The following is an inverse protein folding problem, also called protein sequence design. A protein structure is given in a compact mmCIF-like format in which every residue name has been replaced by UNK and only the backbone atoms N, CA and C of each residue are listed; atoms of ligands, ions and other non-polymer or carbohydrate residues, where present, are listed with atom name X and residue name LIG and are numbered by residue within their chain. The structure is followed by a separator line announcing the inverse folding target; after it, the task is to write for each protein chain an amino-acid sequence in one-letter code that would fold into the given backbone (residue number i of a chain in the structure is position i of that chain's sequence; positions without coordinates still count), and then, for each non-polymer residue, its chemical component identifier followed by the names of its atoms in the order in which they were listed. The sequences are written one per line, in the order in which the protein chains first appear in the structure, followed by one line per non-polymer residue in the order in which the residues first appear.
data_IF_154015331174
#
_entry.id   IF_154015331174
#
_cell.length_a   1.000
_cell.length_b   1.000
_cell.length_c   1.000
_cell.angle_alpha   90.00
_cell.angle_beta   90.00
_cell.angle_gamma   90.00
#
_symmetry.space_group_name_H-M   'P 1'
#
loop_
_entity.id
_entity.type
_entity.pdbx_description
1 polymer ?
#
# COMPACT_ATOMS: atom_id res chain seq x y z
N UNK A 1 -26.21 11.75 8.79
CA UNK A 1 -25.49 12.29 7.30
C UNK A 1 -25.22 10.90 6.33
N UNK A 2 -25.41 10.27 5.45
CA UNK A 2 -25.90 9.08 4.65
C UNK A 2 -24.33 8.88 4.14
N UNK A 3 -23.37 8.15 4.45
CA UNK A 3 -21.86 8.16 3.87
C UNK A 3 -21.98 6.67 2.33
N UNK A 4 -21.50 7.57 1.49
CA UNK A 4 -21.54 6.28 0.15
C UNK A 4 -19.72 6.51 -0.28
N UNK A 5 -19.93 5.30 -1.33
CA UNK A 5 -18.51 5.13 -1.65
C UNK A 5 -18.56 4.75 -3.09
N UNK A 6 -17.52 4.37 -4.11
CA UNK A 6 -17.68 4.35 -5.58
C UNK A 6 -16.59 3.23 -5.68
N UNK A 7 -16.62 2.22 -6.71
CA UNK A 7 -15.98 1.46 -6.86
C UNK A 7 -14.87 1.84 -7.83
N UNK A 8 -15.01 3.05 -8.46
CA UNK A 8 -14.07 3.36 -9.76
C UNK A 8 -13.48 4.67 -9.56
N UNK A 9 -12.28 5.50 -10.15
CA UNK A 9 -11.98 6.89 -10.03
C UNK A 9 -12.14 7.24 -11.34
N UNK A 10 -13.23 6.74 -11.85
CA UNK A 10 -14.14 7.30 -12.82
C UNK A 10 -14.18 9.09 -12.81
N UNK A 11 -15.38 8.94 -11.80
CA UNK A 11 -14.96 10.86 -11.48
C UNK A 11 -14.40 11.66 -11.05
N UNK A 12 -13.22 11.63 -10.81
CA UNK A 12 -11.74 11.56 -10.23
C UNK A 12 -11.18 12.41 -11.57
N UNK A 13 -11.06 11.22 -12.79
CA UNK A 13 -10.74 11.16 -14.05
C UNK A 13 -11.21 12.17 -15.27
N UNK A 14 -12.82 12.36 -14.58
CA UNK A 14 -13.25 12.99 -15.42
C UNK A 14 -12.92 14.56 -14.78
N UNK A 15 -12.98 14.89 -14.08
CA UNK A 15 -12.54 15.84 -12.98
C UNK A 15 -11.10 16.47 -13.24
N UNK A 16 -9.96 15.66 -13.22
CA UNK A 16 -8.93 15.92 -13.71
C UNK A 16 -8.85 15.76 -15.21
N UNK A 17 -9.33 15.42 -15.79
CA UNK A 17 -9.22 14.89 -17.24
C UNK A 17 -10.13 15.69 -18.15
N UNK A 18 -10.27 17.46 -17.61
CA UNK A 18 -10.57 18.21 -18.52
C UNK A 18 -10.09 19.46 -18.57
N UNK A 19 -8.75 19.21 -18.15
CA UNK A 19 -8.03 20.55 -17.35
C UNK A 19 -6.87 21.03 -17.83
N UNK A 20 -5.87 20.07 -19.01
CA UNK A 20 -5.51 20.30 -20.11
C UNK A 20 -5.63 20.35 -21.39
N UNK A 21 -6.23 21.09 -22.35
CA UNK A 21 -6.42 21.09 -23.31
C UNK A 21 -7.68 19.84 -24.03
N UNK A 22 -8.85 20.40 -24.04
CA UNK A 22 -9.72 20.13 -25.53
C UNK A 22 -9.00 19.39 -26.30
N UNK A 23 -8.61 18.15 -26.49
CA UNK A 23 -7.56 17.81 -27.96
C UNK A 23 -5.95 16.80 -27.16
N UNK A 24 -5.92 16.89 -26.25
CA UNK A 24 -4.69 15.94 -25.52
C UNK A 24 -5.32 14.84 -25.58
N UNK A 25 -6.39 13.95 -26.53
CA UNK A 25 -6.26 12.72 -27.03
C UNK A 25 -5.93 12.47 -28.22
N UNK A 26 -5.59 13.07 -28.89
CA UNK A 26 -5.37 13.36 -30.64
C UNK A 26 -4.74 11.89 -30.82
N UNK A 27 -3.87 11.12 -30.12
CA UNK A 27 -3.25 10.23 -30.23
C UNK A 27 -3.61 8.82 -29.83
N UNK A 28 -4.75 8.74 -29.48
CA UNK A 28 -5.34 7.15 -29.22
C UNK A 28 -5.67 6.51 -30.36
N UNK A 29 -4.70 5.69 -30.95
CA UNK A 29 -5.17 4.83 -31.75
C UNK A 29 -6.51 3.59 -31.17
N UNK A 30 -7.07 3.65 -32.39
CA UNK A 30 -8.42 3.38 -32.00
C UNK A 30 -8.32 1.64 -31.77
N UNK A 31 -7.98 1.06 -31.13
CA UNK A 31 -7.57 -0.24 -30.52
C UNK A 31 -9.42 -0.87 -31.31
N UNK A 32 -8.83 -1.57 -32.91
CA UNK A 32 -9.80 -2.43 -33.21
C UNK A 32 -9.95 -3.65 -32.59
N UNK A 33 -11.32 -3.69 -32.06
CA UNK A 33 -11.76 -4.89 -31.53
C UNK A 33 -12.32 -6.00 -31.90
N UNK A 34 -11.85 -7.28 -32.05
CA UNK A 34 -11.57 -8.50 -32.90
C UNK A 34 -13.21 -8.63 -32.73
N UNK A 35 -13.77 -8.75 -33.91
CA UNK A 35 -15.28 -9.30 -33.98
C UNK A 35 -15.10 -10.99 -33.88
N UNK A 36 -14.33 -11.40 -33.00
CA UNK A 36 -14.46 -13.11 -32.88
C UNK A 36 -16.20 -13.24 -32.70
N UNK A 37 -17.08 -14.01 -33.40
CA UNK A 37 -17.52 -14.78 -33.15
C UNK A 37 -17.53 -15.67 -32.22
N UNK A 38 -18.41 -15.86 -31.18
CA UNK A 38 -17.94 -17.33 -29.97
C UNK A 38 -17.15 -16.32 -29.08
N UNK A 39 -17.63 -16.04 -28.16
CA UNK A 39 -17.02 -15.74 -26.55
C UNK A 39 -17.78 -14.64 -25.67
N UNK A 40 -18.79 -14.65 -25.30
CA UNK A 40 -19.83 -13.63 -24.54
C UNK A 40 -19.82 -13.94 -23.39
N UNK A 41 -19.17 -14.29 -22.29
CA UNK A 41 -18.66 -14.15 -21.02
C UNK A 41 -17.73 -12.99 -20.71
N UNK A 42 -17.56 -12.24 -21.44
CA UNK A 42 -16.99 -11.09 -20.90
C UNK A 42 -17.94 -9.94 -20.81
N UNK A 43 -19.95 -10.09 -21.20
CA UNK A 43 -20.39 -9.31 -20.70
C UNK A 43 -21.50 -9.07 -19.68
N UNK A 44 -20.58 -9.56 -18.30
CA UNK A 44 -20.64 -9.50 -17.05
C UNK A 44 -19.70 -8.22 -16.37
N UNK A 45 -18.56 -7.30 -17.30
CA UNK A 45 -18.24 -6.36 -16.92
C UNK A 45 -19.09 -5.04 -17.80
N UNK A 46 -20.39 -5.10 -17.30
CA UNK A 46 -21.40 -4.25 -17.85
C UNK A 46 -21.39 -3.00 -16.84
N UNK A 47 -20.02 -2.16 -17.35
CA UNK A 47 -19.85 -0.39 -16.75
C UNK A 47 -21.05 -0.32 -15.87
N UNK A 48 -20.49 0.41 -14.71
CA UNK A 48 -21.75 0.83 -13.79
C UNK A 48 -22.28 2.21 -14.39
N UNK A 49 -23.33 2.29 -13.89
CA UNK A 49 -24.62 3.08 -13.96
C UNK A 49 -23.85 4.15 -15.66
N UNK A 50 -24.39 4.23 -16.66
CA UNK A 50 -24.10 4.86 -17.82
C UNK A 50 -24.75 6.41 -17.80
N UNK A 51 -25.72 6.20 -17.34
CA UNK A 51 -26.81 7.07 -17.56
C UNK A 51 -26.74 8.26 -16.65
N UNK A 52 -25.46 8.34 -16.62
CA UNK A 52 -25.72 10.19 -15.51
C UNK A 52 -24.19 10.72 -16.11
N UNK A 53 -24.43 12.19 -15.34
CA UNK A 53 -22.90 13.14 -16.26
C UNK A 53 -21.46 11.98 -15.62
N UNK A 54 -20.30 12.19 -16.47
CA UNK A 54 -19.49 11.42 -16.22
C UNK A 54 -18.71 11.95 -14.61
N UNK A 55 -18.86 12.79 -13.97
CA UNK A 55 -18.66 12.85 -12.86
C UNK A 55 -19.26 12.17 -11.74
N UNK A 56 -19.83 11.28 -11.83
CA UNK A 56 -21.06 10.55 -10.99
C UNK A 56 -21.62 8.89 -11.02
N UNK A 57 -20.51 9.01 -12.39
CA UNK A 57 -19.83 7.18 -13.29
C UNK A 57 -19.77 6.34 -11.63
N UNK A 58 -20.11 5.01 -12.23
CA UNK A 58 -19.23 4.04 -11.47
C UNK A 58 -20.90 3.60 -10.13
N UNK A 59 -19.89 2.47 -9.48
CA UNK A 59 -21.30 1.40 -8.98
C UNK A 59 -20.79 2.09 -7.68
N UNK A 60 -21.96 3.19 -7.14
CA UNK A 60 -22.29 3.55 -5.44
C UNK A 60 -23.00 2.35 -4.77
N UNK A 61 -22.21 2.37 -3.52
CA UNK A 61 -22.51 1.15 -2.30
C UNK A 61 -22.45 2.62 -1.36
N UNK A 62 -23.29 2.28 -0.32
CA UNK A 62 -23.64 2.61 1.37
C UNK A 62 -21.79 2.55 1.87
N UNK A 63 -21.74 3.13 2.42
CA UNK A 63 -20.27 3.12 3.52
C UNK A 63 -20.67 2.15 4.92
N UNK A 64 -20.07 1.03 4.63
CA UNK A 64 -20.42 0.17 5.93
C UNK A 64 -20.24 1.13 6.93
N UNK A 65 -20.96 0.44 8.23
CA UNK A 65 -21.21 2.00 9.30
C UNK A 65 -19.93 2.00 10.31
N UNK A 66 -19.43 2.82 10.60
CA UNK A 66 -18.14 2.67 11.39
C UNK A 66 -17.78 2.19 12.93
N UNK A 67 -16.99 1.43 13.14
CA UNK A 67 -17.09 1.02 14.74
C UNK A 67 -17.13 1.85 15.48
N UNK A 68 -18.12 1.32 16.48
CA UNK A 68 -18.64 2.20 17.31
C UNK A 68 -17.55 1.78 18.69
N UNK A 69 -16.98 1.05 18.85
CA UNK A 69 -16.22 0.70 20.05
C UNK A 69 -14.82 1.35 20.11
N UNK A 70 -14.72 2.38 20.51
CA UNK A 70 -13.19 2.84 20.58
C UNK A 70 -12.01 2.48 20.59
N UNK A 71 -12.46 1.00 21.64
CA UNK A 71 -11.34 0.03 21.77
C UNK A 71 -11.06 -0.60 20.52
N UNK A 72 -11.90 -1.22 20.13
CA UNK A 72 -11.49 -1.94 18.48
C UNK A 72 -10.92 -1.08 17.34
N UNK A 73 -11.11 0.20 17.46
CA UNK A 73 -10.61 1.09 16.53
C UNK A 73 -9.34 1.39 17.01
N UNK A 74 -8.96 1.64 18.11
CA UNK A 74 -7.50 2.23 19.40
C UNK A 74 -6.55 0.83 18.74
N UNK A 75 -7.21 -0.48 18.92
CA UNK A 75 -6.29 -1.83 18.60
C UNK A 75 -6.38 -2.04 16.96
N UNK A 76 -6.90 -1.24 16.49
CA UNK A 76 -6.97 -1.61 14.33
C UNK A 76 -5.80 -0.60 14.44
N UNK A 77 -5.86 0.90 14.70
CA UNK A 77 -5.02 1.63 14.71
C UNK A 77 -3.56 1.68 14.88
N UNK A 78 -3.42 1.06 16.29
CA UNK A 78 -2.16 0.45 16.78
C UNK A 78 -1.43 -0.83 15.55
N UNK A 79 -2.42 -1.40 15.61
CA UNK A 79 -2.26 -2.40 14.34
C UNK A 79 -1.35 -2.05 12.96
N UNK A 80 -2.32 -1.33 12.50
CA UNK A 80 -1.95 -0.45 11.06
C UNK A 80 -1.28 0.07 11.34
N UNK A 81 -0.41 0.77 12.37
CA UNK A 81 0.53 1.55 12.43
C UNK A 81 1.85 0.25 12.36
N UNK A 82 2.18 -0.44 13.01
CA UNK A 82 2.99 -1.47 13.61
C UNK A 82 3.11 -2.00 12.23
N UNK A 83 2.17 -2.79 11.51
CA UNK A 83 2.07 -2.86 10.06
C UNK A 83 2.59 -2.09 8.66
N UNK A 84 2.48 -0.85 9.19
CA UNK A 84 3.29 0.24 7.75
C UNK A 84 4.65 0.75 8.05
N UNK A 85 4.99 1.30 9.92
CA UNK A 85 6.02 1.13 10.17
C UNK A 85 7.15 0.48 10.36
N UNK A 86 6.73 -0.41 10.65
CA UNK A 86 7.53 -1.80 11.69
C UNK A 86 8.10 -1.30 12.50
N UNK A 87 8.83 -0.28 12.91
CA UNK A 87 9.16 0.48 14.28
C UNK A 87 7.67 1.59 14.60
N UNK A 88 7.29 1.76 15.71
CA UNK A 88 6.13 3.08 15.69
C UNK A 88 7.52 3.49 17.07
N UNK A 89 6.93 4.92 16.53
CA UNK A 89 7.90 5.86 17.23
C UNK A 89 7.22 7.04 17.60
N UNK A 90 7.34 8.45 18.54
CA UNK A 90 6.72 9.10 18.67
C UNK A 90 6.69 9.97 17.61
N UNK A 91 7.96 10.14 16.53
CA UNK A 91 7.58 10.37 15.21
C UNK A 91 7.12 10.31 14.21
N UNK A 92 6.49 8.80 14.43
CA UNK A 92 5.70 7.61 13.03
C UNK A 92 4.59 8.44 13.33
N UNK A 93 3.62 8.16 14.90
CA UNK A 93 2.29 8.52 15.17
C UNK A 93 1.84 9.83 14.82
N UNK A 94 3.22 11.01 15.35
CA UNK A 94 2.97 12.18 14.72
C UNK A 94 2.62 12.88 13.09
N UNK A 95 3.71 11.36 12.35
CA UNK A 95 3.14 11.52 11.19
C UNK A 95 2.46 10.99 10.44
N UNK A 96 1.54 10.59 11.15
CA UNK A 96 0.23 9.97 10.64
C UNK A 96 -1.16 11.01 11.24
N UNK A 97 -0.71 11.66 11.67
CA UNK A 97 -1.53 12.88 12.37
C UNK A 97 -2.99 12.01 13.48
N UNK A 98 -2.74 11.54 13.93
CA UNK A 98 -3.06 10.26 15.01
C UNK A 98 -4.00 11.10 16.18
N UNK A 99 -5.04 11.01 16.43
CA UNK A 99 -5.86 12.12 17.39
C UNK A 99 -5.07 11.05 18.73
N UNK A 100 -5.30 12.10 19.80
CA UNK A 100 -4.72 11.88 21.04
C UNK A 100 -3.06 11.76 21.22
N UNK A 101 -2.09 11.46 19.53
CA UNK A 101 -1.04 11.19 19.88
C UNK A 101 -0.67 10.12 20.43
N UNK A 102 0.86 10.34 20.44
CA UNK A 102 1.75 8.66 20.72
C UNK A 102 1.14 8.33 22.09
N UNK A 103 0.89 9.70 23.27
CA UNK A 103 0.17 8.76 24.62
C UNK A 103 -0.44 8.30 24.59
N UNK A 104 -2.08 8.33 23.72
CA UNK A 104 -2.88 7.54 23.62
C UNK A 104 -2.63 6.00 22.27
N UNK A 105 -1.79 6.19 21.65
CA UNK A 105 -1.47 4.93 21.11
C UNK A 105 -0.45 3.96 21.64
N UNK A 106 0.46 4.79 22.87
CA UNK A 106 1.66 4.20 23.85
C UNK A 106 0.67 3.06 25.25
N UNK A 107 -0.42 3.36 25.33
CA UNK A 107 -1.47 2.64 26.62
C UNK A 107 -1.56 1.14 25.79
N UNK A 108 -2.23 1.55 24.26
CA UNK A 108 -2.52 0.33 23.68
C UNK A 108 -1.02 -0.60 23.17
N UNK A 109 -0.01 -0.05 22.71
CA UNK A 109 1.18 -0.48 22.21
C UNK A 109 1.47 -1.24 23.42
N UNK A 110 1.40 -0.84 25.13
CA UNK A 110 1.98 -1.45 26.20
C UNK A 110 0.86 -2.80 26.26
N UNK A 111 -0.26 -2.59 26.09
CA UNK A 111 -1.23 -3.88 26.19
C UNK A 111 -0.56 -4.93 25.40
N UNK A 112 -0.31 -3.94 23.98
CA UNK A 112 0.43 -5.42 22.56
C UNK A 112 1.55 -6.15 23.41
N UNK A 113 2.57 -5.73 24.22
CA UNK A 113 3.37 -5.64 24.88
C UNK A 113 3.22 -6.91 25.77
N UNK A 114 2.44 -7.11 26.50
CA UNK A 114 1.62 -7.56 27.11
C UNK A 114 1.25 -8.98 26.78
N UNK A 115 0.63 -9.26 25.73
CA UNK A 115 -0.15 -9.89 25.00
C UNK A 115 1.00 -10.33 23.95
N UNK A 116 2.05 -9.72 23.97
CA UNK A 116 3.38 -10.50 23.26
C UNK A 116 2.57 -9.96 21.83
N UNK A 117 2.03 -8.98 21.55
CA UNK A 117 1.58 -8.75 20.09
C UNK A 117 2.75 -7.96 19.08
N UNK A 118 3.76 -7.01 20.45
CA UNK A 118 4.46 -6.50 19.70
C UNK A 118 5.81 -5.90 20.86
N UNK A 119 6.90 -5.46 20.91
CA UNK A 119 7.54 -5.80 21.91
C UNK A 119 8.55 -4.19 21.84
N UNK A 120 8.66 -3.88 23.32
CA UNK A 120 9.02 -2.49 23.53
C UNK A 120 10.74 -2.62 23.11
N UNK A 121 12.04 -1.47 22.56
CA UNK A 121 13.05 -1.31 23.03
C UNK A 121 13.80 -0.35 22.37
N UNK A 122 15.06 -0.46 22.42
CA UNK A 122 15.73 0.39 21.74
C UNK A 122 16.36 -0.62 20.05
N UNK A 123 15.11 -0.54 19.18
CA UNK A 123 15.91 -1.22 17.82
C UNK A 123 16.66 -0.20 17.05
N UNK A 124 16.15 0.64 16.76
CA UNK A 124 17.41 1.44 16.19
C UNK A 124 17.51 2.96 16.79
N UNK A 125 19.20 3.50 16.13
CA UNK A 125 19.77 4.22 17.11
C UNK A 125 18.93 6.08 16.22
N UNK A 126 18.82 6.79 17.51
CA UNK A 126 18.30 7.98 16.89
C UNK A 126 16.70 8.30 16.97
N UNK A 127 16.06 7.27 16.89
CA UNK A 127 14.42 7.24 16.55
C UNK A 127 14.04 7.42 18.07
N UNK A 128 14.30 7.82 19.09
CA UNK A 128 14.11 8.08 20.45
C UNK A 128 13.67 7.16 21.08
N UNK A 129 13.12 7.39 22.63
CA UNK A 129 13.39 6.39 23.90
C UNK A 129 12.43 5.48 23.66
N UNK A 130 10.95 5.77 23.20
CA UNK A 130 10.35 4.45 23.38
C UNK A 130 9.82 4.09 21.95
N UNK A 131 10.26 2.73 21.62
CA UNK A 131 9.95 2.22 19.75
C UNK A 131 9.23 0.78 20.42
N UNK A 132 8.15 0.89 19.59
CA UNK A 132 7.49 -0.63 19.77
C UNK A 132 7.62 -1.19 18.33
N UNK A 133 7.63 -2.44 18.39
CA UNK A 133 7.76 -3.01 16.99
C UNK A 133 7.32 -4.59 16.63
N UNK A 134 6.80 -5.21 15.87
CA UNK A 134 6.61 -6.68 15.85
C UNK A 134 7.92 -7.53 16.07
N UNK A 135 7.48 -8.59 16.16
CA UNK A 135 8.92 -9.87 16.37
C UNK A 135 9.50 -9.60 15.25
N UNK A 136 8.74 -9.66 14.06
CA UNK A 136 9.20 -9.90 12.60
C UNK A 136 9.85 -8.50 12.05
N UNK A 137 9.49 -7.82 12.69
CA UNK A 137 10.60 -6.30 12.24
C UNK A 137 11.59 -6.41 13.01
N UNK A 138 11.87 -6.88 14.42
CA UNK A 138 12.88 -6.80 15.22
C UNK A 138 13.60 -7.79 14.93
N UNK A 139 13.20 -9.29 14.28
CA UNK A 139 13.93 -9.99 13.33
C UNK A 139 15.07 -9.50 12.54
N UNK A 140 13.91 -8.67 11.70
CA UNK A 140 14.74 -8.26 10.29
C UNK A 140 15.48 -7.31 10.73
N UNK A 141 15.58 -6.37 11.82
CA UNK A 141 16.76 -5.23 12.22
C UNK A 141 17.78 -6.11 12.10
N UNK A 142 17.49 -6.87 13.30
CA UNK A 142 18.28 -8.09 13.79
C UNK A 142 19.43 -8.73 12.75
N UNK A 143 19.03 -9.45 11.76
CA UNK A 143 19.26 -9.88 10.39
C UNK A 143 20.62 -8.68 9.72
N UNK A 144 19.71 -7.80 9.38
CA UNK A 144 20.50 -6.83 8.75
C UNK A 144 21.80 -6.15 9.74
N UNK A 145 21.57 -5.72 11.15
CA UNK A 145 22.62 -5.36 11.41
C UNK A 145 24.10 -6.88 11.80
N UNK A 146 23.53 -8.11 11.75
CA UNK A 146 24.33 -9.15 12.08
C UNK A 146 25.21 -9.14 10.27
N UNK A 147 24.24 -8.74 9.22
CA UNK A 147 25.10 -8.82 8.13
C UNK A 147 25.99 -7.86 7.75
N UNK A 148 25.61 -6.63 8.13
CA UNK A 148 26.53 -5.56 8.81
C UNK A 148 28.11 -5.53 9.08
N UNK A 149 27.72 -6.17 10.13
CA UNK A 149 28.85 -6.70 11.46
C UNK A 149 29.97 -7.84 10.44
N UNK A 150 29.16 -8.55 9.58
CA UNK A 150 29.93 -9.82 8.99
C UNK A 150 30.70 -9.16 7.82
N UNK A 151 30.12 -7.69 7.54
CA UNK A 151 30.26 -7.31 6.05
C UNK A 151 29.68 -8.20 4.71
N UNK A 152 28.93 -9.06 5.39
CA UNK A 152 28.03 -9.58 4.14
C UNK A 152 26.99 -9.14 3.48
N UNK A 153 26.28 -9.16 2.49
CA UNK A 153 25.56 -8.21 1.33
C UNK A 153 24.46 -8.55 2.29
N UNK A 154 23.74 -6.80 2.19
CA UNK A 154 22.33 -6.76 3.10
C UNK A 154 21.18 -7.26 2.71
N UNK A 155 20.47 -8.56 3.22
CA UNK A 155 19.06 -8.88 2.42
C UNK A 155 18.35 -8.07 1.82
N UNK A 156 17.62 -8.11 0.47
CA UNK A 156 17.52 -7.37 -0.24
C UNK A 156 15.89 -6.73 0.69
N UNK A 157 15.50 -5.62 0.28
CA UNK A 157 14.18 -5.37 0.79
C UNK A 157 13.24 -6.06 0.01
N UNK A 158 12.60 -7.05 0.07
CA UNK A 158 11.58 -7.70 -0.60
C UNK A 158 10.37 -6.74 -1.02
N UNK A 159 10.35 -5.90 -1.06
CA UNK A 159 9.42 -4.83 -1.14
C UNK A 159 9.61 -5.02 -2.53
N UNK A 160 8.99 -5.01 -3.73
CA UNK A 160 9.37 -4.78 -5.46
C UNK A 160 9.20 -3.06 -5.48
N UNK A 161 10.21 -2.32 -5.74
CA UNK A 161 10.11 -1.35 -6.22
C UNK A 161 8.77 -1.18 -7.21
N UNK A 162 8.21 -0.07 -7.28
CA UNK A 162 6.88 -0.63 -8.20
C UNK A 162 7.44 -0.12 -9.44
N UNK A 163 7.86 0.42 -9.62
CA UNK A 163 8.80 1.78 -10.80
C UNK A 163 9.99 0.16 -11.14
N UNK A 164 10.60 -0.55 -10.46
CA UNK A 164 11.91 -1.66 -11.04
C UNK A 164 11.39 -2.23 -12.65
N UNK A 165 11.79 -1.83 -13.37
CA UNK A 165 11.69 -2.63 -14.15
C UNK A 165 11.83 -4.49 -13.77
N UNK A 166 10.92 -4.52 -14.46
CA UNK A 166 11.13 -6.32 -13.95
C UNK A 166 12.15 -6.64 -14.84
N UNK A 167 13.46 -7.03 -13.91
CA UNK A 167 14.29 -7.65 -14.39
C UNK A 167 14.47 -9.01 -14.49
N UNK A 168 14.32 -9.67 -15.68
CA UNK A 168 13.83 -10.86 -16.21
C UNK A 168 14.80 -11.47 -16.01
N UNK A 169 14.60 -12.67 -15.04
CA UNK A 169 15.84 -13.55 -14.77
C UNK A 169 16.86 -14.04 -16.20
N UNK A 170 18.04 -14.00 -16.03
CA UNK A 170 18.66 -13.86 -17.09
C UNK A 170 18.51 -15.28 -17.53
N UNK A 171 18.15 -15.36 -18.80
CA UNK A 171 18.07 -16.96 -19.48
C UNK A 171 19.73 -17.33 -19.30
N UNK A 172 19.99 -19.12 -19.74
CA UNK A 172 21.36 -19.46 -19.27
C UNK A 172 21.99 -18.88 -20.54
N UNK A 173 23.41 -18.17 -20.11
CA UNK A 173 24.40 -17.92 -21.12
C UNK A 173 24.57 -18.94 -22.80
N UNK A 174 24.34 -18.33 -23.80
CA UNK A 174 24.75 -18.68 -25.20
C UNK A 174 25.98 -18.96 -25.40
N UNK A 175 27.06 -19.62 -25.60
CA UNK A 175 27.72 -20.19 -25.88
C UNK A 175 28.32 -19.11 -27.16
N UNK A 176 29.93 -19.06 -26.86
CA UNK A 176 30.88 -18.99 -28.17
C UNK A 176 30.53 -18.70 -29.37
N UNK A 177 30.94 -17.72 -29.78
CA UNK A 177 31.85 -17.32 -31.02
C UNK A 177 33.04 -16.13 -31.06
N UNK A 178 33.80 -16.95 -31.07
CA UNK A 178 35.46 -16.83 -31.36
C UNK A 178 35.28 -16.17 -32.92
N UNK A 179 36.08 -14.76 -32.81
CA UNK A 179 36.20 -14.16 -34.18
C UNK A 179 38.14 -14.24 -34.03
N UNK A 180 38.78 -15.27 -34.67
CA UNK A 180 39.98 -14.52 -35.71
C UNK A 180 39.46 -13.87 -37.18
#
# INVERSE_FOLDING_TARGET
SGRLTNDTLTPMRSLLGSGRTAGSTAHRAKRTMPRGRYGSLTAAARSASRTGPPTVAGRWSLLPPQEADPTVRAHALARTLLDRHGVVTRGAVSAEGVEGGFSATYRILSAFEDSGQARRGYVVEGLGAAQFAMDGAVDRLRAVSNARDRGEPLPESGAPAPWAPDQAQGGPAAEDWDWA
#
